data_IF_534990400942
#
_entry.id   IF_534990400942
#
_cell.length_a   1.000
_cell.length_b   1.000
_cell.length_c   1.000
_cell.angle_alpha   90.00
_cell.angle_beta   90.00
_cell.angle_gamma   90.00
#
_symmetry.space_group_name_H-M   'P 1'
#
loop_
_entity.id
_entity.type
_entity.pdbx_description
1 polymer ?
#
# COMPACT_ATOMS: atom_id res chain seq x y z
N UNK A 1 9.45 13.29 50.38
CA UNK A 1 8.58 12.80 49.75
C UNK A 1 7.54 14.11 48.86
N UNK A 2 6.94 14.91 49.60
CA UNK A 2 5.95 15.91 48.71
C UNK A 2 7.12 16.73 47.63
N UNK A 3 8.01 17.28 47.73
CA UNK A 3 8.48 17.78 46.60
C UNK A 3 9.14 17.11 45.45
N UNK A 4 9.66 15.82 45.58
CA UNK A 4 9.76 14.87 44.97
C UNK A 4 8.97 14.56 44.00
N UNK A 5 7.46 14.46 44.32
CA UNK A 5 6.06 13.92 43.77
C UNK A 5 5.77 15.22 42.94
N UNK A 6 5.96 16.72 43.62
CA UNK A 6 5.45 17.66 43.22
C UNK A 6 6.23 18.24 41.72
N UNK A 7 7.73 17.67 41.96
CA UNK A 7 8.59 17.37 40.47
C UNK A 7 7.90 16.95 39.68
N UNK A 8 7.83 15.46 39.91
CA UNK A 8 7.81 14.42 38.71
C UNK A 8 5.63 14.68 38.05
N UNK A 9 5.39 15.18 39.08
CA UNK A 9 3.63 15.38 38.38
C UNK A 9 4.03 16.41 37.87
N UNK A 10 5.07 17.37 38.25
CA UNK A 10 4.92 18.92 36.49
C UNK A 10 6.07 18.40 35.67
N UNK A 11 6.55 17.65 35.69
CA UNK A 11 7.34 16.80 34.53
C UNK A 11 6.67 16.07 33.70
N UNK A 12 5.84 15.23 34.18
CA UNK A 12 4.50 14.59 33.56
C UNK A 12 3.75 15.59 32.79
N UNK A 13 2.86 16.22 33.33
CA UNK A 13 2.08 17.69 32.81
C UNK A 13 3.03 18.06 31.60
N UNK A 14 4.12 19.10 32.20
CA UNK A 14 4.90 19.48 30.50
C UNK A 14 5.05 18.49 29.83
N UNK A 15 5.65 17.03 30.11
CA UNK A 15 5.78 16.24 28.92
C UNK A 15 4.52 16.27 27.98
N UNK A 16 3.16 15.48 28.65
CA UNK A 16 2.07 15.83 27.79
C UNK A 16 1.59 17.17 27.24
N UNK A 17 2.50 18.31 27.56
CA UNK A 17 2.05 19.49 27.07
C UNK A 17 2.73 19.28 25.72
N UNK A 18 3.84 19.19 25.46
CA UNK A 18 4.78 19.33 24.25
C UNK A 18 4.09 18.13 23.67
N UNK A 19 3.90 17.06 23.68
CA UNK A 19 2.78 16.20 23.10
C UNK A 19 1.88 16.65 22.73
N UNK A 20 0.67 17.25 23.31
CA UNK A 20 -0.33 18.26 22.68
C UNK A 20 0.31 19.01 21.89
N UNK A 21 1.59 19.98 22.08
CA UNK A 21 1.97 21.18 20.85
C UNK A 21 1.88 20.30 19.57
N UNK A 22 2.48 18.85 19.59
CA UNK A 22 2.77 18.05 18.43
C UNK A 22 1.61 17.75 17.49
N UNK A 23 0.58 17.55 18.29
CA UNK A 23 -0.70 17.51 17.62
C UNK A 23 -1.20 19.03 16.95
N UNK A 24 -1.06 19.83 17.82
CA UNK A 24 -1.55 21.25 17.04
C UNK A 24 -0.23 21.34 15.65
N UNK A 25 0.75 21.20 16.18
CA UNK A 25 1.46 21.14 14.67
C UNK A 25 1.34 20.49 13.79
N UNK A 26 0.98 19.22 14.11
CA UNK A 26 0.41 18.87 12.64
C UNK A 26 -0.62 19.21 11.73
N UNK A 27 -1.76 19.45 12.91
CA UNK A 27 -3.04 20.11 12.33
C UNK A 27 -2.26 21.85 11.67
N UNK A 28 -1.93 22.30 12.09
CA UNK A 28 -1.17 23.43 11.35
C UNK A 28 -0.54 23.01 9.99
N UNK A 29 0.20 21.95 9.81
CA UNK A 29 0.76 21.13 9.25
C UNK A 29 -0.22 21.08 8.06
N UNK A 30 -1.62 20.43 8.15
CA UNK A 30 -2.72 19.68 7.14
C UNK A 30 -3.32 21.03 6.79
N UNK A 31 -3.59 21.98 7.95
CA UNK A 31 -4.82 23.23 7.05
C UNK A 31 -3.27 24.08 6.60
N UNK A 32 -2.09 24.13 6.24
CA UNK A 32 -1.40 24.97 5.50
C UNK A 32 -0.66 24.21 4.42
N UNK A 33 -0.90 22.98 4.17
CA UNK A 33 -0.69 22.25 2.80
C UNK A 33 -2.17 21.01 1.97
N UNK A 34 -3.34 21.41 2.94
CA UNK A 34 -4.77 20.44 2.58
C UNK A 34 -5.12 20.83 1.19
N UNK A 35 -4.82 22.20 0.49
CA UNK A 35 -4.77 22.40 -0.67
C UNK A 35 -3.48 22.33 -1.82
N UNK A 36 -2.37 21.86 -1.45
CA UNK A 36 -1.64 21.44 -2.44
C UNK A 36 -2.04 20.30 -3.24
N UNK A 37 -1.84 20.63 -4.69
CA UNK A 37 -1.68 19.53 -5.72
C UNK A 37 -0.55 19.29 -6.21
N UNK A 38 -0.05 17.75 -6.34
CA UNK A 38 1.05 17.47 -7.36
C UNK A 38 0.40 16.64 -8.13
N UNK A 39 0.18 17.44 -9.30
CA UNK A 39 -0.44 16.71 -10.38
C UNK A 39 0.71 15.93 -11.22
N UNK A 40 0.56 14.40 -11.85
CA UNK A 40 1.30 13.61 -12.41
C UNK A 40 2.22 14.06 -13.37
N UNK A 41 3.61 14.25 -13.75
CA UNK A 41 3.84 14.29 -15.06
C UNK A 41 3.39 13.64 -16.05
N UNK A 42 3.45 14.47 -16.75
CA UNK A 42 3.04 13.74 -18.41
C UNK A 42 4.40 12.98 -18.96
N UNK A 43 3.92 11.60 -19.12
CA UNK A 43 4.53 10.45 -19.45
C UNK A 43 4.30 9.53 -20.74
N UNK A 44 4.76 9.46 -21.60
CA UNK A 44 4.63 8.84 -22.91
C UNK A 44 4.51 7.49 -22.37
N UNK A 45 2.90 6.84 -22.64
CA UNK A 45 2.41 5.06 -22.21
C UNK A 45 3.76 4.07 -22.67
N UNK A 46 4.57 4.27 -23.23
CA UNK A 46 5.61 3.56 -24.10
C UNK A 46 7.16 4.06 -23.02
N UNK A 47 7.20 5.06 -22.54
CA UNK A 47 8.32 5.04 -21.24
C UNK A 47 7.90 4.87 -20.15
N UNK A 48 6.51 4.71 -19.57
CA UNK A 48 6.02 4.35 -18.55
C UNK A 48 6.77 3.03 -17.72
N UNK A 49 7.29 3.11 -16.38
CA UNK A 49 8.15 1.42 -16.23
C UNK A 49 7.54 0.75 -15.87
N UNK A 50 7.70 -0.98 -15.67
CA UNK A 50 7.51 -1.55 -15.10
C UNK A 50 7.21 -1.76 -13.21
N UNK A 51 5.64 -2.05 -13.18
CA UNK A 51 5.24 -2.13 -11.83
C UNK A 51 4.75 -3.68 -11.35
N UNK A 52 4.96 -3.92 -9.77
CA UNK A 52 4.57 -5.14 -9.28
C UNK A 52 3.72 -4.78 -8.38
N UNK A 53 2.51 -5.18 -8.40
CA UNK A 53 1.12 -4.93 -7.45
C UNK A 53 1.47 -5.81 -6.25
N UNK A 54 1.24 -5.63 -5.19
CA UNK A 54 1.60 -7.02 -4.40
C UNK A 54 0.36 -6.47 -3.46
N UNK A 55 -0.98 -8.12 -3.64
CA UNK A 55 -2.00 -8.02 -2.59
C UNK A 55 -1.69 -8.81 -0.92
N UNK A 56 -0.93 -8.50 -0.21
CA UNK A 56 -0.96 -8.99 1.19
C UNK A 56 -2.62 -9.37 1.46
N UNK A 57 -2.97 -10.72 2.14
CA UNK A 57 -3.64 -11.16 2.39
C UNK A 57 -3.54 -12.20 3.65
N UNK A 58 -5.02 -12.25 4.75
CA UNK A 58 -4.57 -13.07 5.81
C UNK A 58 -5.79 -13.02 6.33
N UNK A 59 -6.73 -14.16 6.00
CA UNK A 59 -8.35 -14.37 6.57
C UNK A 59 -9.04 -13.33 6.31
N UNK A 60 -8.75 -12.99 5.06
CA UNK A 60 -9.29 -11.61 4.44
C UNK A 60 -10.88 -12.18 3.17
N UNK A 61 -11.55 -13.27 3.36
CA UNK A 61 -12.22 -13.81 2.74
C UNK A 61 -13.34 -12.46 1.99
N UNK A 62 -14.06 -11.86 2.84
CA UNK A 62 -15.27 -11.07 2.62
C UNK A 62 -14.89 -9.47 1.68
N UNK A 63 -13.15 -9.12 1.86
CA UNK A 63 -13.11 -8.38 0.53
C UNK A 63 -11.64 -8.41 -0.19
N UNK A 64 -11.45 -9.66 -0.38
CA UNK A 64 -10.28 -10.57 -1.33
C UNK A 64 -11.00 -9.94 -2.94
N UNK A 65 -11.98 -10.78 -2.89
CA UNK A 65 -12.58 -10.13 -4.28
C UNK A 65 -12.74 -9.11 -5.14
N UNK A 66 -12.72 -7.80 -3.94
CA UNK A 66 -12.80 -6.57 -4.27
C UNK A 66 -11.96 -6.24 -3.99
N UNK A 67 -11.12 -6.20 -3.53
CA UNK A 67 -9.06 -6.12 -3.60
C UNK A 67 -8.31 -6.38 -5.38
N UNK A 68 -8.81 -7.87 -5.61
CA UNK A 68 -8.61 -8.49 -6.23
C UNK A 68 -8.83 -7.44 -8.24
N UNK A 69 -10.40 -7.39 -7.77
CA UNK A 69 -10.85 -6.25 -8.92
C UNK A 69 -11.07 -5.60 -9.10
N UNK A 70 -10.27 -4.62 -8.26
CA UNK A 70 -9.67 -2.81 -8.07
C UNK A 70 -8.09 -3.35 -8.47
N UNK A 71 -7.29 -4.22 -8.09
CA UNK A 71 -6.24 -4.44 -8.68
C UNK A 71 -5.93 -4.60 -10.27
N UNK A 72 -6.81 -5.84 -10.80
CA UNK A 72 -7.24 -5.87 -11.97
C UNK A 72 -8.00 -4.71 -12.68
N UNK A 73 -8.75 -3.79 -12.66
CA UNK A 73 -9.23 -2.38 -13.56
C UNK A 73 -8.02 -1.28 -13.01
N UNK A 74 -6.88 -1.32 -12.50
CA UNK A 74 -5.58 -0.74 -12.69
C UNK A 74 -5.73 -0.23 -14.16
N UNK A 75 -5.75 1.30 -14.90
CA UNK A 75 -5.28 1.69 -15.87
C UNK A 75 -4.14 2.15 -16.00
N UNK A 76 -3.18 0.50 -16.51
CA UNK A 76 -1.95 0.67 -16.83
C UNK A 76 -1.43 -0.34 -17.72
N UNK A 77 -0.53 -0.14 -18.79
CA UNK A 77 -0.38 -0.93 -19.41
C UNK A 77 -0.19 -2.30 -19.46
N UNK A 78 -1.05 -3.36 -19.64
CA UNK A 78 -1.39 -5.05 -19.28
C UNK A 78 0.33 -5.97 -19.73
N UNK A 79 1.16 -4.98 -20.63
CA UNK A 79 2.53 -5.71 -21.06
C UNK A 79 3.64 -5.62 -19.59
N UNK A 80 3.52 -4.04 -18.89
CA UNK A 80 4.10 -3.44 -18.26
C UNK A 80 3.63 -3.55 -16.33
N UNK A 81 2.10 -4.08 -16.33
CA UNK A 81 1.92 -4.63 -14.48
C UNK A 81 1.89 -6.20 -14.69
N UNK A 82 2.23 -6.63 -13.43
CA UNK A 82 2.10 -8.14 -12.76
C UNK A 82 1.70 -7.65 -11.73
N UNK A 83 0.54 -8.88 -11.73
CA UNK A 83 -0.20 -8.77 -10.22
C UNK A 83 0.23 -9.68 -9.14
N UNK A 84 0.37 -9.67 -7.67
CA UNK A 84 1.06 -10.31 -6.68
C UNK A 84 0.17 -10.22 -5.92
N UNK A 85 -0.84 -11.71 -5.30
CA UNK A 85 -1.92 -11.95 -4.42
C UNK A 85 -1.15 -13.10 -3.54
N UNK A 86 -0.59 -11.94 -2.15
CA UNK A 86 0.37 -13.04 -1.06
C UNK A 86 -0.26 -13.09 -0.08
N UNK A 87 -0.72 -14.76 -0.23
CA UNK A 87 -1.74 -14.93 0.76
C UNK A 87 -1.30 -15.97 1.67
N UNK A 88 -1.59 -15.44 3.03
CA UNK A 88 -0.97 -16.45 4.14
C UNK A 88 -2.18 -17.26 5.03
N UNK A 89 -3.27 -17.44 4.45
CA UNK A 89 -4.57 -17.38 5.05
C UNK A 89 -4.85 -18.94 5.36
N UNK A 90 -5.19 -18.89 6.23
CA UNK A 90 -5.71 -20.40 6.89
C UNK A 90 -7.43 -20.79 6.83
N UNK A 91 -7.96 -20.12 5.88
CA UNK A 91 -9.06 -20.02 6.04
C UNK A 91 -9.50 -20.03 4.18
N UNK A 92 -10.91 -20.07 4.00
CA UNK A 92 -11.10 -19.97 3.07
C UNK A 92 -10.39 -19.04 1.35
N UNK A 93 -10.17 -18.18 2.32
CA UNK A 93 -9.18 -16.85 1.51
C UNK A 93 -8.13 -17.44 0.78
N UNK A 94 -7.58 -18.52 1.16
CA UNK A 94 -6.59 -19.40 0.52
C UNK A 94 -6.95 -19.94 -0.97
N UNK A 95 -8.36 -20.19 -0.79
CA UNK A 95 -8.90 -21.21 -1.83
C UNK A 95 -9.20 -20.13 -2.70
N UNK A 96 -10.07 -19.14 -2.34
CA UNK A 96 -10.37 -18.02 -3.50
C UNK A 96 -9.52 -17.09 -4.05
N UNK A 97 -8.26 -16.62 -3.32
CA UNK A 97 -7.28 -16.36 -3.88
C UNK A 97 -6.84 -16.90 -5.17
N UNK A 98 -6.51 -18.42 -5.02
CA UNK A 98 -6.30 -19.08 -6.04
C UNK A 98 -7.21 -19.13 -7.13
N UNK A 99 -8.23 -19.32 -7.00
CA UNK A 99 -9.30 -19.55 -7.58
C UNK A 99 -9.29 -17.95 -8.46
N UNK A 100 -9.17 -16.54 -7.89
CA UNK A 100 -9.61 -15.07 -8.67
C UNK A 100 -8.22 -15.26 -9.30
N UNK A 101 -6.86 -16.31 -9.19
CA UNK A 101 -5.96 -15.67 -10.10
C UNK A 101 -6.31 -16.29 -11.14
N UNK A 102 -6.37 -17.65 -10.78
CA UNK A 102 -6.56 -18.48 -12.23
C UNK A 102 -7.64 -18.00 -13.35
N UNK A 103 -8.57 -17.75 -13.01
CA UNK A 103 -10.02 -16.62 -13.10
C UNK A 103 -8.91 -16.03 -14.63
N UNK A 104 -8.37 -14.80 -13.82
CA UNK A 104 -8.03 -13.36 -14.69
C UNK A 104 -6.53 -13.56 -15.66
N UNK A 105 -6.03 -14.88 -15.10
CA UNK A 105 -5.15 -15.50 -15.96
C UNK A 105 -5.50 -16.07 -17.45
N UNK A 106 -6.91 -16.65 -16.95
CA UNK A 106 -7.37 -17.03 -18.41
C UNK A 106 -7.77 -16.19 -19.43
N UNK A 107 -7.81 -14.63 -18.98
CA UNK A 107 -8.48 -13.51 -19.48
C UNK A 107 -7.27 -12.82 -19.86
N UNK A 108 -5.97 -13.02 -19.69
CA UNK A 108 -4.69 -12.88 -20.23
C UNK A 108 -3.96 -11.59 -19.20
N UNK A 109 -4.89 -11.67 -17.80
CA UNK A 109 -3.54 -10.87 -16.72
C UNK A 109 -3.02 -11.61 -16.38
N UNK A 110 -2.02 -10.37 -16.00
CA UNK A 110 -0.65 -11.46 -15.40
C UNK A 110 -0.50 -11.10 -14.15
N UNK A 111 -1.07 -12.26 -13.30
CA UNK A 111 -1.99 -11.85 -11.94
C UNK A 111 -0.92 -13.31 -11.52
N UNK A 112 -0.43 -13.85 -10.26
CA UNK A 112 -0.50 -14.72 -9.62
C UNK A 112 -0.38 -14.93 -8.18
N UNK A 113 -0.78 -16.00 -7.72
CA UNK A 113 -1.27 -16.11 -6.21
C UNK A 113 0.36 -16.84 -5.74
N UNK A 114 0.71 -16.32 -4.78
CA UNK A 114 1.97 -16.36 -4.18
C UNK A 114 1.76 -16.90 -2.97
N UNK A 115 1.68 -18.29 -2.07
CA UNK A 115 1.86 -19.22 -0.86
C UNK A 115 2.68 -19.94 -0.60
N UNK A 116 3.37 -19.55 0.75
CA UNK A 116 3.88 -19.86 1.27
C UNK A 116 3.99 -21.04 2.34
N UNK A 117 4.72 -21.92 2.65
CA UNK A 117 4.59 -22.81 4.03
C UNK A 117 4.84 -22.29 5.37
N UNK A 118 5.74 -21.65 5.60
CA UNK A 118 6.16 -21.38 7.04
C UNK A 118 5.91 -19.12 6.94
N UNK A 119 4.86 -19.18 8.15
CA UNK A 119 4.44 -17.68 8.46
C UNK A 119 5.37 -17.27 9.07
N UNK A 120 7.14 -16.91 8.79
CA UNK A 120 7.78 -16.34 9.33
C UNK A 120 8.30 -14.60 8.95
N UNK A 121 7.82 -14.12 9.58
CA UNK A 121 8.09 -12.60 9.72
C UNK A 121 7.21 -11.71 8.87
N UNK A 122 5.33 -12.96 9.38
CA UNK A 122 4.13 -12.03 9.07
C UNK A 122 4.37 -11.37 7.60
N UNK A 123 3.45 -10.53 7.63
CA UNK A 123 3.22 -9.50 6.53
C UNK A 123 4.51 -9.19 5.87
N UNK A 124 5.54 -8.70 6.88
CA UNK A 124 7.12 -8.44 5.91
C UNK A 124 7.79 -9.32 5.79
N UNK A 125 7.53 -10.94 6.02
CA UNK A 125 8.06 -11.72 5.04
C UNK A 125 7.19 -12.44 4.30
N UNK A 126 6.15 -12.21 4.11
CA UNK A 126 5.03 -12.29 2.93
C UNK A 126 5.46 -11.44 1.84
N UNK A 127 5.34 -10.50 2.04
CA UNK A 127 6.02 -9.71 0.78
C UNK A 127 7.28 -9.67 0.17
N UNK A 128 8.48 -9.97 1.43
CA UNK A 128 9.74 -10.33 1.18
C UNK A 128 9.45 -11.29 -0.14
N UNK A 129 9.00 -12.03 0.27
CA UNK A 129 9.18 -13.96 -0.02
C UNK A 129 8.45 -13.50 -1.68
N UNK A 130 7.34 -12.79 -2.37
CA UNK A 130 6.42 -12.56 -3.43
C UNK A 130 7.67 -11.66 -3.79
N UNK A 131 8.66 -10.74 -3.20
CA UNK A 131 9.47 -9.94 -3.99
C UNK A 131 10.12 -10.10 -5.12
N UNK A 132 10.88 -11.82 -4.72
CA UNK A 132 12.09 -12.33 -4.97
C UNK A 132 11.06 -13.42 -6.96
N UNK A 133 9.82 -13.06 -6.91
CA UNK A 133 9.41 -13.21 -8.06
C UNK A 133 8.83 -12.10 -8.73
N UNK A 134 8.79 -10.57 -8.26
CA UNK A 134 8.50 -9.11 -8.81
C UNK A 134 9.37 -9.07 -9.65
N UNK A 135 8.95 -9.00 -10.57
CA UNK A 135 9.22 -8.07 -12.48
C UNK A 135 9.15 -6.62 -12.45
N UNK A 136 8.20 -6.04 -11.62
CA UNK A 136 8.33 -4.48 -12.05
C UNK A 136 9.48 -3.98 -11.38
N UNK A 137 10.13 -3.03 -12.36
CA UNK A 137 11.01 -1.72 -11.37
C UNK A 137 10.67 -1.17 -10.25
N UNK A 138 9.33 -0.82 -9.90
CA UNK A 138 8.82 -0.06 -8.95
C UNK A 138 7.25 -1.58 -8.11
N UNK A 139 7.31 -1.00 -7.23
CA UNK A 139 6.41 -2.37 -6.36
C UNK A 139 5.20 -1.02 -5.68
N UNK A 140 4.22 -1.56 -5.89
CA UNK A 140 2.54 -0.95 -4.86
C UNK A 140 2.46 -1.99 -4.46
N UNK A 141 2.13 -1.36 -3.35
CA UNK A 141 1.49 -2.77 -2.40
C UNK A 141 0.07 -2.10 -1.51
N UNK A 142 -1.05 -2.83 -1.61
CA UNK A 142 -2.35 -2.34 -0.85
C UNK A 142 -2.94 -3.53 0.20
N UNK A 143 -3.40 -3.16 1.22
CA UNK A 143 -3.70 -3.81 2.27
C UNK A 143 -4.96 -4.47 1.64
N UNK A 144 -5.65 -5.86 2.19
CA UNK A 144 -6.76 -6.52 1.64
C UNK A 144 -7.91 -5.62 1.87
N UNK A 145 -7.76 -4.52 2.34
CA UNK A 145 -9.45 -3.44 2.49
C UNK A 145 -9.03 -2.31 1.37
N UNK A 146 -8.19 -2.71 0.87
CA UNK A 146 -7.53 -1.22 0.28
C UNK A 146 -8.71 -1.53 -1.02
N UNK A 147 -9.16 -0.46 -2.01
CA UNK A 147 -9.83 -0.04 -3.42
C UNK A 147 -8.80 0.87 -4.29
N UNK A 148 -8.10 0.59 -4.65
CA UNK A 148 -7.08 1.98 -5.64
C UNK A 148 -8.00 2.12 -6.04
N UNK A 149 -8.02 3.50 -6.81
CA UNK A 149 -8.96 4.25 -8.06
C UNK A 149 -8.13 3.59 -9.26
N UNK A 150 -8.50 3.05 -10.76
CA UNK A 150 -8.42 2.91 -11.72
C UNK A 150 -6.62 3.90 -12.09
N UNK A 151 -7.02 4.88 -11.86
CA UNK A 151 -6.15 5.66 -12.59
C UNK A 151 -4.52 6.18 -11.07
N UNK A 152 -4.61 5.26 -10.09
CA UNK A 152 -3.74 5.28 -9.12
C UNK A 152 -1.94 5.12 -9.60
N UNK A 153 -1.83 4.11 -10.48
CA UNK A 153 -0.44 3.84 -11.15
C UNK A 153 -0.41 5.25 -11.96
N UNK A 154 -1.23 5.72 -12.65
CA UNK A 154 -0.69 6.96 -13.48
C UNK A 154 -0.13 8.07 -12.90
N UNK A 155 -1.12 8.87 -11.93
CA UNK A 155 -1.77 9.51 -10.77
C UNK A 155 0.41 9.18 -9.83
N UNK A 156 0.66 8.36 -9.68
CA UNK A 156 1.95 7.92 -8.74
C UNK A 156 3.19 8.03 -9.86
N UNK A 157 3.46 6.74 -10.43
CA UNK A 157 4.75 6.60 -11.21
C UNK A 157 5.24 7.26 -12.00
N UNK A 158 4.84 8.35 -12.83
CA UNK A 158 5.08 9.88 -13.54
C UNK A 158 5.88 10.28 -12.50
N UNK A 159 6.07 10.38 -11.50
CA UNK A 159 6.79 11.00 -10.20
C UNK A 159 8.08 10.23 -10.23
N UNK A 160 8.50 9.10 -10.19
CA UNK A 160 9.70 8.25 -10.48
C UNK A 160 10.74 8.57 -11.54
N UNK A 161 9.84 9.02 -12.66
CA UNK A 161 10.73 9.30 -14.02
C UNK A 161 11.19 10.77 -13.80
N UNK A 162 10.21 11.67 -13.44
CA UNK A 162 10.99 13.06 -13.20
C UNK A 162 12.03 12.96 -12.23
N UNK A 163 11.49 12.87 -11.25
CA UNK A 163 12.54 12.74 -10.27
C UNK A 163 13.50 11.94 -9.84
N UNK A 164 14.54 11.60 -10.43
CA UNK A 164 15.29 10.21 -9.65
C UNK A 164 15.81 9.44 -8.17
N UNK A 165 15.55 10.68 -7.59
CA UNK A 165 16.34 10.51 -6.28
C UNK A 165 14.75 10.48 -5.02
N UNK A 166 13.70 10.13 -5.94
CA UNK A 166 12.35 9.79 -4.93
C UNK A 166 12.65 8.10 -5.15
N UNK A 167 12.76 7.94 -3.93
CA UNK A 167 12.83 6.10 -3.48
C UNK A 167 10.96 5.78 -3.07
N UNK A 168 10.04 6.88 -2.87
CA UNK A 168 8.95 6.45 -2.19
C UNK A 168 7.54 7.24 -2.47
N UNK A 169 6.43 6.69 -2.68
CA UNK A 169 5.30 7.45 -2.72
C UNK A 169 4.39 6.84 -1.74
N UNK A 170 3.98 8.10 -0.37
CA UNK A 170 2.60 7.34 0.01
C UNK A 170 1.40 8.16 -0.35
N UNK A 171 0.40 7.48 -0.56
CA UNK A 171 -0.71 7.98 -0.78
C UNK A 171 -1.59 8.54 0.37
N UNK A 172 -2.87 9.21 0.06
CA UNK A 172 -3.73 9.72 1.60
C UNK A 172 -4.33 8.21 1.66
N UNK A 173 -4.97 7.52 2.42
CA UNK A 173 -5.66 6.91 2.90
C UNK A 173 -6.93 7.47 3.19
N UNK A 174 -8.23 7.19 2.49
CA UNK A 174 -9.17 7.37 2.74
C UNK A 174 -10.69 6.02 3.20
N UNK A 175 -11.52 6.14 3.70
CA UNK A 175 -12.32 5.12 4.04
C UNK A 175 -13.60 5.39 3.02
N UNK A 176 -14.38 4.08 3.10
CA UNK A 176 -15.50 3.93 2.36
C UNK A 176 -16.29 4.43 2.88
N UNK A 177 -16.72 4.24 4.46
CA UNK A 177 -17.30 4.22 5.37
C UNK A 177 -17.88 5.46 6.27
#
# INVERSE_FOLDING_TARGET
>A
MIQFLGSLYVLTVAAMSIYGLLGLFTIWLYWRHRHDTFPAPAVAPADLPTVTVQLPTYNERYVITQLVQAAVSLDYPRDKLQIQIVDDSTDETAQLAAALAAQYQQQGVNITCVQRTERVGYKAGALANALQQATGEFVAIFDADFQPKPDFLQETIPHFCDNPRLGMIQARWGHLN
#
